data_IF_055279719018
#
_entry.id   IF_055279719018
#
_cell.length_a   1.000
_cell.length_b   1.000
_cell.length_c   1.000
_cell.angle_alpha   90.00
_cell.angle_beta   90.00
_cell.angle_gamma   90.00
#
_symmetry.space_group_name_H-M   'P 1'
#
loop_
_entity.id
_entity.type
_entity.pdbx_description
1 polymer ?
#
# COMPACT_ATOMS: atom_id res chain seq x y z
N UNK A 1 -30.86 24.87 5.02
CA UNK A 1 -30.28 25.49 6.19
C UNK A 1 -28.41 25.16 6.27
N UNK A 2 -27.82 25.75 5.77
CA UNK A 2 -26.15 25.66 5.55
C UNK A 2 -25.52 24.27 7.23
N UNK A 3 -24.98 23.78 6.44
CA UNK A 3 -24.26 22.84 7.39
C UNK A 3 -22.66 22.87 7.21
N UNK A 4 -21.95 23.66 8.13
CA UNK A 4 -20.45 23.52 8.14
C UNK A 4 -19.98 22.41 8.35
N UNK A 5 -18.78 22.60 7.97
CA UNK A 5 -17.90 20.69 8.28
C UNK A 5 -17.35 21.12 9.85
N UNK A 6 -17.81 19.78 10.29
CA UNK A 6 -17.16 19.83 11.72
C UNK A 6 -15.41 19.20 11.68
N UNK A 7 -14.98 19.57 12.79
CA UNK A 7 -13.78 18.97 12.52
C UNK A 7 -13.09 18.28 11.79
N UNK A 8 -11.85 18.05 11.85
CA UNK A 8 -11.19 16.73 11.33
C UNK A 8 -11.13 15.70 12.14
N UNK A 9 -11.78 14.10 12.11
CA UNK A 9 -12.18 13.03 12.66
C UNK A 9 -13.72 12.72 13.55
N UNK A 10 -14.20 13.40 13.14
CA UNK A 10 -15.99 13.13 13.46
C UNK A 10 -16.09 11.97 12.43
N UNK A 11 -16.77 10.65 12.95
CA UNK A 11 -17.14 9.76 12.24
C UNK A 11 -18.82 10.03 12.34
N UNK A 12 -19.10 10.45 10.67
CA UNK A 12 -20.76 11.02 10.29
C UNK A 12 -21.24 9.04 9.87
N UNK A 13 -22.18 8.69 11.01
CA UNK A 13 -22.61 7.52 10.63
C UNK A 13 -23.88 7.57 9.44
N UNK A 14 -23.71 7.31 8.57
CA UNK A 14 -24.90 7.57 6.97
C UNK A 14 -25.62 6.32 7.60
N UNK A 15 -27.01 6.02 8.63
CA UNK A 15 -27.95 5.29 8.24
C UNK A 15 -28.63 4.87 6.99
N UNK A 16 -28.26 5.27 5.61
CA UNK A 16 -29.20 4.98 4.50
C UNK A 16 -28.49 4.05 3.37
N UNK A 17 -27.14 3.49 3.75
CA UNK A 17 -27.01 2.79 2.89
C UNK A 17 -25.73 1.66 3.89
N UNK A 18 -26.04 0.74 3.75
CA UNK A 18 -24.97 -0.68 4.99
C UNK A 18 -23.88 -0.68 3.94
N UNK A 19 -23.25 0.46 3.77
CA UNK A 19 -21.96 0.09 2.66
C UNK A 19 -21.00 1.00 3.32
N UNK A 20 -19.71 0.40 4.58
CA UNK A 20 -18.80 1.27 4.91
C UNK A 20 -17.88 1.54 3.66
N UNK A 21 -18.46 2.89 3.49
CA UNK A 21 -17.46 3.44 2.41
C UNK A 21 -16.10 4.18 3.09
N UNK A 22 -14.80 3.07 3.20
CA UNK A 22 -13.75 3.43 3.74
C UNK A 22 -12.94 4.18 2.36
N UNK A 23 -13.26 5.80 2.74
CA UNK A 23 -12.47 6.52 1.80
C UNK A 23 -10.91 6.73 2.47
N UNK A 24 -10.51 6.10 2.76
CA UNK A 24 -8.62 5.79 3.32
C UNK A 24 -7.82 4.96 2.34
N UNK A 25 -7.63 4.98 0.94
CA UNK A 25 -6.91 5.15 -0.08
C UNK A 25 -5.84 5.70 -0.71
N UNK A 26 -4.50 6.06 -0.21
CA UNK A 26 -3.88 6.86 -0.62
C UNK A 26 -2.97 6.91 -1.69
N UNK A 27 -3.41 6.95 -2.97
CA UNK A 27 -2.17 6.61 -3.82
C UNK A 27 -0.77 8.16 -4.00
N UNK A 28 0.27 7.08 -3.89
CA UNK A 28 1.66 8.01 -4.27
C UNK A 28 2.09 8.16 -5.59
N UNK A 29 2.01 8.71 -6.58
CA UNK A 29 2.45 8.95 -7.57
C UNK A 29 4.25 9.25 -7.19
N UNK A 30 4.92 8.26 -8.17
CA UNK A 30 6.22 7.57 -7.98
C UNK A 30 7.16 9.43 -8.83
N UNK A 31 7.26 9.95 -8.10
CA UNK A 31 8.52 11.03 -8.83
C UNK A 31 9.63 10.09 -9.63
N UNK A 32 9.84 10.42 -10.88
CA UNK A 32 11.20 10.02 -11.79
C UNK A 32 12.25 9.99 -11.10
N UNK A 33 12.84 10.75 -10.34
CA UNK A 33 14.28 10.71 -9.87
C UNK A 33 14.44 10.13 -8.32
N UNK A 34 13.30 9.80 -8.02
CA UNK A 34 13.41 9.01 -6.58
C UNK A 34 13.24 7.40 -6.55
N UNK A 35 13.98 6.70 -5.89
CA UNK A 35 14.82 5.28 -5.53
C UNK A 35 13.03 4.45 -4.92
N UNK A 36 12.19 3.59 -5.56
CA UNK A 36 11.44 3.21 -5.15
C UNK A 36 11.88 2.92 -3.28
N UNK A 37 12.64 2.79 -3.18
CA UNK A 37 13.00 2.27 -1.53
C UNK A 37 12.95 3.40 -0.52
N UNK A 38 13.33 4.57 -1.01
CA UNK A 38 12.93 5.81 -0.31
C UNK A 38 11.42 6.15 0.12
N UNK A 39 10.74 5.65 -1.49
CA UNK A 39 9.39 6.43 -1.17
C UNK A 39 8.45 5.56 -0.30
N UNK A 40 9.00 4.10 -0.11
CA UNK A 40 8.17 2.98 0.82
C UNK A 40 8.50 3.60 1.83
N UNK A 41 9.99 3.34 2.04
CA UNK A 41 10.52 3.97 4.12
C UNK A 41 9.96 5.56 4.23
N UNK A 42 9.79 6.20 3.38
CA UNK A 42 9.25 7.59 4.35
C UNK A 42 7.56 7.79 4.39
N UNK A 43 6.79 6.47 3.25
CA UNK A 43 5.42 6.74 3.58
C UNK A 43 4.51 5.62 4.58
N UNK A 44 5.86 4.34 5.25
CA UNK A 44 5.41 3.36 5.70
C UNK A 44 6.37 3.19 7.13
N UNK A 45 6.83 4.30 7.18
CA UNK A 45 7.78 4.46 8.67
C UNK A 45 7.01 4.15 10.00
N UNK A 46 5.76 4.65 9.56
CA UNK A 46 4.82 4.97 10.96
C UNK A 46 4.00 3.75 10.84
N UNK A 47 3.89 2.87 9.99
CA UNK A 47 2.91 1.77 9.49
C UNK A 47 2.72 0.71 10.59
N UNK A 48 1.97 0.04 11.25
CA UNK A 48 2.15 -0.98 11.71
C UNK A 48 2.59 -2.27 10.93
N UNK A 49 2.15 -2.38 9.88
CA UNK A 49 2.42 -3.61 9.08
C UNK A 49 2.79 -3.01 7.64
N UNK A 50 3.21 -4.16 6.62
CA UNK A 50 3.47 -3.64 5.36
C UNK A 50 3.11 -4.58 4.67
N UNK A 51 2.74 -4.62 3.57
CA UNK A 51 2.34 -5.43 2.27
C UNK A 51 2.99 -5.20 1.22
N UNK A 52 3.77 -5.66 0.42
CA UNK A 52 4.50 -6.08 -0.70
C UNK A 52 4.49 -7.19 -1.54
N UNK A 53 4.46 -6.42 -3.02
CA UNK A 53 4.21 -7.38 -3.98
C UNK A 53 5.37 -8.10 -4.18
N UNK A 54 5.50 -9.53 -3.88
CA UNK A 54 7.04 -10.53 -4.35
C UNK A 54 6.44 -10.67 -6.22
N UNK A 55 7.66 -10.35 -6.47
CA UNK A 55 8.28 -10.32 -8.07
C UNK A 55 7.91 -11.28 -9.05
N UNK A 56 7.98 -11.28 -10.18
CA UNK A 56 7.89 -12.93 -10.59
C UNK A 56 9.65 -13.09 -11.14
N UNK A 57 9.93 -14.06 -10.74
CA UNK A 57 11.20 -14.94 -10.73
C UNK A 57 11.82 -15.74 -11.76
N UNK A 58 12.25 -14.88 -13.00
CA UNK A 58 13.17 -15.76 -14.00
C UNK A 58 13.99 -16.87 -13.65
N UNK A 59 14.60 -17.58 -14.25
CA UNK A 59 15.44 -18.69 -14.08
C UNK A 59 17.29 -18.03 -14.14
N UNK A 60 17.70 -18.33 -13.39
CA UNK A 60 19.02 -17.37 -13.57
C UNK A 60 19.09 -16.31 -12.57
N UNK A 61 17.96 -15.47 -12.06
CA UNK A 61 17.45 -14.11 -11.36
C UNK A 61 17.90 -14.12 -10.03
N UNK A 62 17.43 -15.43 -9.61
CA UNK A 62 16.75 -15.69 -7.77
C UNK A 62 17.85 -14.43 -7.21
N UNK A 63 18.85 -15.14 -7.18
CA UNK A 63 20.22 -14.13 -6.51
C UNK A 63 19.92 -12.16 -6.27
N UNK A 64 19.62 -12.33 -7.55
CA UNK A 64 19.61 -10.62 -7.53
C UNK A 64 18.24 -10.36 -7.06
N UNK A 65 17.17 -10.93 -7.48
CA UNK A 65 15.78 -10.54 -6.82
C UNK A 65 16.04 -10.70 -5.71
N UNK A 66 16.50 -11.84 -5.41
CA UNK A 66 16.71 -11.98 -3.18
C UNK A 66 17.42 -11.26 -2.67
N UNK A 67 18.31 -10.42 -3.22
CA UNK A 67 19.39 -9.52 -3.08
C UNK A 67 18.35 -8.41 -2.76
N UNK A 68 18.11 -7.64 -3.82
CA UNK A 68 17.10 -6.47 -4.15
C UNK A 68 16.32 -6.53 -3.24
N UNK A 69 15.15 -7.53 -2.85
CA UNK A 69 13.87 -7.77 -2.16
C UNK A 69 14.78 -7.78 -0.90
N UNK A 70 15.83 -8.34 -0.23
CA UNK A 70 16.46 -7.98 1.02
C UNK A 70 16.82 -6.49 1.60
N UNK A 71 17.21 -5.82 0.10
CA UNK A 71 17.74 -4.35 0.32
C UNK A 71 16.53 -3.71 0.64
N UNK A 72 15.25 -3.91 -0.42
CA UNK A 72 14.03 -3.23 -0.36
C UNK A 72 13.27 -3.42 1.26
N UNK A 73 13.16 -4.50 1.95
CA UNK A 73 12.70 -4.80 3.29
C UNK A 73 13.21 -4.56 4.53
N UNK A 74 14.54 -3.99 4.26
CA UNK A 74 15.16 -3.62 5.24
C UNK A 74 15.12 -2.69 5.77
N UNK A 75 14.83 -2.27 7.05
CA UNK A 75 14.42 -1.28 7.97
C UNK A 75 13.03 -1.19 7.82
N UNK A 76 12.07 -1.92 7.11
CA UNK A 76 10.43 -1.30 7.24
C UNK A 76 10.30 -2.18 8.61
N UNK A 77 8.49 -1.77 9.03
CA UNK A 77 7.83 -2.76 9.78
C UNK A 77 7.60 -3.74 9.35
N UNK A 78 7.53 -4.72 10.52
CA UNK A 78 6.99 -6.34 9.54
C UNK A 78 6.02 -6.58 8.04
N UNK A 79 6.86 -6.81 7.07
CA UNK A 79 6.63 -7.09 6.23
C UNK A 79 6.04 -8.13 6.00
N UNK A 80 5.08 -8.44 5.07
CA UNK A 80 4.65 -9.58 4.12
C UNK A 80 4.66 -9.29 3.00
N UNK A 81 5.41 -10.09 2.11
CA UNK A 81 6.01 -10.29 0.08
C UNK A 81 4.69 -11.64 -0.31
N UNK A 82 3.76 -10.90 -0.77
CA UNK A 82 2.48 -11.43 -1.38
C UNK A 82 2.60 -11.47 -2.76
N UNK A 83 2.29 -12.83 -3.28
CA UNK A 83 1.94 -12.70 -4.96
C UNK A 83 0.83 -13.44 -5.09
N UNK A 84 -0.08 -12.67 -5.62
CA UNK A 84 -0.91 -13.34 -6.44
C UNK A 84 -0.63 -14.90 -7.37
N UNK A 85 -1.39 -15.70 -6.74
CA UNK A 85 -1.46 -17.16 -7.42
C UNK A 85 -2.33 -17.52 -8.77
N UNK A 86 -3.18 -16.45 -8.80
CA UNK A 86 -3.99 -16.16 -10.03
C UNK A 86 -4.74 -15.21 -10.54
N UNK A 87 -5.11 -14.72 -11.86
CA UNK A 87 -5.93 -14.00 -12.24
C UNK A 87 -6.55 -12.85 -11.22
N UNK A 88 -6.40 -11.72 -11.77
CA UNK A 88 -6.99 -10.62 -10.64
C UNK A 88 -8.33 -10.89 -11.26
N UNK A 89 -9.67 -11.34 -10.00
CA UNK A 89 -11.01 -11.23 -9.79
C UNK A 89 -11.63 -9.76 -9.53
N UNK A 90 -10.66 -8.68 -8.88
CA UNK A 90 -11.29 -7.82 -8.70
C UNK A 90 -11.81 -6.52 -9.40
N UNK A 91 -12.60 -5.98 -9.08
CA UNK A 91 -12.59 -4.96 -10.34
C UNK A 91 -12.55 -3.49 -9.16
N UNK A 92 -11.61 -2.92 -10.46
CA UNK A 92 -11.26 -1.30 -9.84
C UNK A 92 -12.26 -0.53 -10.39
N UNK A 93 -12.76 -0.11 -9.55
CA UNK A 93 -13.66 1.06 -9.13
C UNK A 93 -12.82 2.54 -8.69
#
# INVERSE_FOLDING_TARGET
>A
SRLTPGPPGSVGRDFSTGNLCFDSASVTLRPRNQPIREIITEHSADAEFVILGLPIVEPGTEEAIAKTMTELVSGLPPTLLVRNAGPFRGRLV
#
